data_IF_021721744751
#
_entry.id   IF_021721744751
#
_cell.length_a   1.000
_cell.length_b   1.000
_cell.length_c   1.000
_cell.angle_alpha   90.00
_cell.angle_beta   90.00
_cell.angle_gamma   90.00
#
_symmetry.space_group_name_H-M   'P 1'
#
loop_
_entity.id
_entity.type
_entity.pdbx_description
1 polymer ?
#
# COMPACT_ATOMS: atom_id res chain seq x y z
N UNK A 1 8.50 -2.67 -22.69
CA UNK A 1 8.09 -1.93 -23.86
C UNK A 1 8.98 -0.48 -23.11
N UNK A 2 8.01 -0.04 -22.34
CA UNK A 2 8.35 1.34 -21.85
C UNK A 2 10.35 1.48 -21.64
N UNK A 3 10.77 0.43 -21.02
CA UNK A 3 11.74 -0.14 -20.79
C UNK A 3 13.33 -0.25 -21.26
N UNK A 4 12.94 -0.90 -23.13
CA UNK A 4 13.84 -1.44 -23.48
C UNK A 4 14.62 0.32 -24.49
N UNK A 5 13.21 0.95 -24.90
CA UNK A 5 13.12 2.20 -25.16
C UNK A 5 13.55 3.22 -24.98
N UNK A 6 13.46 3.69 -23.42
CA UNK A 6 13.99 4.43 -22.40
C UNK A 6 15.49 4.27 -22.41
N UNK A 7 15.79 2.46 -22.05
CA UNK A 7 17.48 2.25 -22.52
C UNK A 7 18.34 2.70 -23.75
N UNK A 8 17.55 2.44 -24.37
CA UNK A 8 17.82 2.96 -25.73
C UNK A 8 18.28 4.25 -26.24
N UNK A 9 17.41 5.08 -25.84
CA UNK A 9 17.55 6.88 -25.84
C UNK A 9 18.53 7.22 -24.92
N UNK A 10 18.50 6.58 -23.88
CA UNK A 10 19.80 6.59 -22.79
C UNK A 10 21.39 6.52 -23.70
N UNK A 11 21.66 5.17 -24.68
CA UNK A 11 22.51 4.86 -25.20
C UNK A 11 22.95 5.83 -26.26
N UNK A 12 21.95 6.35 -26.82
CA UNK A 12 22.39 7.13 -27.69
C UNK A 12 22.88 8.47 -27.36
N UNK A 13 22.00 9.57 -26.11
CA UNK A 13 22.28 10.41 -25.70
C UNK A 13 23.94 10.17 -25.24
N UNK A 14 23.96 9.23 -24.49
CA UNK A 14 25.61 8.77 -23.95
C UNK A 14 26.80 9.20 -24.64
N UNK A 15 26.63 8.08 -26.39
CA UNK A 15 27.56 8.03 -26.81
C UNK A 15 27.87 9.57 -27.84
N UNK A 16 26.71 10.48 -28.11
CA UNK A 16 26.58 11.93 -28.48
C UNK A 16 27.84 12.82 -27.59
N UNK A 17 27.59 12.57 -26.05
CA UNK A 17 28.03 13.33 -24.94
C UNK A 17 29.13 12.81 -23.83
N UNK A 18 30.37 12.67 -23.94
CA UNK A 18 31.00 12.98 -23.35
C UNK A 18 30.97 13.02 -21.59
N UNK A 19 29.94 12.63 -20.84
CA UNK A 19 29.61 12.93 -19.55
C UNK A 19 29.68 11.72 -18.94
N UNK A 20 30.25 11.72 -17.68
CA UNK A 20 29.99 10.67 -16.48
C UNK A 20 28.63 10.39 -16.32
N UNK A 21 27.97 9.80 -16.61
CA UNK A 21 26.29 9.64 -16.19
C UNK A 21 26.03 8.47 -15.62
N UNK A 22 25.69 8.71 -14.13
CA UNK A 22 25.26 7.74 -13.27
C UNK A 22 23.82 7.85 -13.71
N UNK A 23 23.36 6.64 -14.02
CA UNK A 23 21.70 6.66 -14.53
C UNK A 23 21.14 5.39 -13.68
N UNK A 24 20.46 6.87 -12.55
CA UNK A 24 19.76 6.07 -11.65
C UNK A 24 18.61 5.38 -12.06
N UNK A 25 17.90 4.25 -12.25
CA UNK A 25 16.50 3.52 -12.62
C UNK A 25 16.10 3.04 -11.52
N UNK A 26 15.14 4.19 -10.86
CA UNK A 26 13.77 3.31 -9.57
C UNK A 26 12.68 3.41 -10.42
N UNK A 27 12.77 1.44 -10.47
CA UNK A 27 11.67 1.18 -10.86
C UNK A 27 10.74 1.67 -9.64
N UNK A 28 9.84 2.09 -10.02
CA UNK A 28 8.82 2.08 -8.82
C UNK A 28 8.29 1.01 -8.88
N UNK A 29 7.37 0.45 -8.04
CA UNK A 29 6.27 -0.49 -7.80
C UNK A 29 7.19 -1.62 -8.06
N UNK A 30 7.88 -1.88 -6.29
CA UNK A 30 7.79 -2.87 -5.40
C UNK A 30 8.65 -2.77 -4.32
N UNK A 31 7.31 -3.18 -2.85
CA UNK A 31 8.08 -2.72 -2.04
C UNK A 31 8.83 -4.36 -1.99
N UNK A 32 10.15 -4.20 -1.86
CA UNK A 32 11.23 -3.11 -1.33
C UNK A 32 11.39 -2.70 -2.49
N UNK A 33 11.76 -1.38 -2.79
CA UNK A 33 12.35 -0.18 -3.66
C UNK A 33 13.89 -0.88 -4.16
N UNK A 34 13.87 -1.58 -5.54
CA UNK A 34 15.08 -2.10 -5.86
C UNK A 34 15.39 -0.93 -6.61
N UNK A 35 16.99 -0.10 -5.85
CA UNK A 35 17.37 0.56 -6.89
C UNK A 35 18.64 -0.03 -7.55
N UNK A 36 18.08 0.24 -9.28
CA UNK A 36 18.87 -0.38 -10.33
C UNK A 36 20.12 0.72 -10.35
N UNK A 37 20.98 0.86 -10.31
CA UNK A 37 21.99 1.83 -10.20
C UNK A 37 23.30 1.50 -11.42
N UNK A 38 22.77 1.77 -12.49
CA UNK A 38 23.42 2.41 -13.93
C UNK A 38 24.83 2.56 -13.94
N UNK A 39 25.87 2.19 -13.18
CA UNK A 39 27.30 2.82 -13.52
C UNK A 39 27.67 2.88 -14.71
N UNK A 40 27.71 3.29 -16.12
CA UNK A 40 28.82 3.42 -17.11
C UNK A 40 30.22 4.13 -17.34
N UNK A 41 31.18 2.95 -17.22
CA UNK A 41 32.51 3.62 -16.70
C UNK A 41 33.09 3.66 -17.73
N UNK A 42 33.09 4.95 -18.13
CA UNK A 42 33.55 5.81 -19.61
C UNK A 42 35.57 5.11 -20.02
N UNK A 43 36.42 5.03 -18.69
CA UNK A 43 37.75 4.91 -19.29
C UNK A 43 37.94 3.79 -20.03
N UNK A 44 37.27 2.89 -19.85
CA UNK A 44 37.41 1.31 -20.45
C UNK A 44 35.77 1.57 -22.23
N UNK A 45 36.50 1.61 -23.45
CA UNK A 45 35.91 1.56 -24.16
C UNK A 45 34.77 -0.04 -24.56
N UNK A 46 35.14 -0.58 -23.77
CA UNK A 46 34.43 -1.83 -23.39
C UNK A 46 33.04 -1.33 -22.15
N UNK A 47 31.81 -1.87 -22.46
CA UNK A 47 30.89 -1.52 -21.68
C UNK A 47 30.81 -2.40 -21.34
N UNK A 48 31.84 -2.56 -19.74
CA UNK A 48 31.49 -3.91 -18.92
C UNK A 48 30.22 -3.53 -17.84
N UNK A 49 29.50 -4.68 -18.40
CA UNK A 49 28.17 -4.83 -18.04
C UNK A 49 27.38 -5.06 -16.75
N UNK A 50 28.90 -4.87 -15.51
CA UNK A 50 28.24 -5.17 -14.22
C UNK A 50 27.04 -3.89 -13.71
N UNK A 51 25.65 -4.93 -13.58
CA UNK A 51 24.62 -4.47 -13.43
C UNK A 51 24.94 -4.72 -11.84
N UNK A 52 25.22 -3.26 -10.98
CA UNK A 52 25.34 -3.24 -9.43
C UNK A 52 23.66 -3.08 -8.92
N UNK A 53 22.84 -3.95 -8.84
CA UNK A 53 21.57 -4.03 -7.79
C UNK A 53 22.07 -3.44 -6.57
N UNK A 54 21.54 -2.20 -6.37
CA UNK A 54 22.01 -1.98 -4.62
C UNK A 54 20.63 -1.45 -4.42
N UNK A 55 20.40 -2.70 -3.23
CA UNK A 55 18.62 -2.21 -2.63
C UNK A 55 18.81 -2.00 -1.50
N UNK A 56 18.05 -0.99 -1.12
CA UNK A 56 17.55 0.31 0.02
C UNK A 56 17.30 -0.72 1.05
N UNK A 57 17.60 -0.90 2.00
CA UNK A 57 17.61 -1.69 3.60
C UNK A 57 16.91 -0.99 4.06
N UNK A 58 16.68 0.23 4.40
CA UNK A 58 15.87 0.68 5.05
C UNK A 58 14.42 1.41 4.47
N UNK A 59 13.65 1.12 5.13
CA UNK A 59 11.78 1.53 5.18
C UNK A 59 11.98 2.82 6.31
N UNK A 60 11.74 3.47 5.30
CA UNK A 60 11.26 5.04 6.01
C UNK A 60 9.83 5.69 6.20
N UNK A 61 9.15 4.80 5.47
CA UNK A 61 7.58 5.14 5.25
C UNK A 61 6.36 3.77 5.77
N UNK A 62 5.60 4.33 7.02
CA UNK A 62 4.76 3.05 7.44
C UNK A 62 5.26 3.36 8.71
N UNK A 63 4.08 2.58 9.42
CA UNK A 63 4.60 2.51 10.86
C UNK A 63 5.45 1.09 11.04
N UNK A 64 6.32 1.23 12.25
CA UNK A 64 7.65 -0.02 12.49
C UNK A 64 6.14 -0.83 12.79
N UNK A 65 4.96 -0.90 13.41
CA UNK A 65 4.03 -2.44 14.02
C UNK A 65 3.47 -2.72 12.55
N UNK A 66 3.51 -2.22 11.54
CA UNK A 66 2.95 -2.68 10.33
C UNK A 66 3.68 -3.15 9.64
N UNK A 67 4.80 -2.45 9.54
CA UNK A 67 6.22 -3.33 8.86
C UNK A 67 7.13 -4.71 9.10
N UNK A 68 6.86 -4.35 10.84
CA UNK A 68 6.74 -5.63 11.40
C UNK A 68 6.23 -6.80 11.89
N UNK A 69 4.52 -6.94 11.34
CA UNK A 69 3.04 -7.59 11.51
C UNK A 69 3.98 -8.41 10.05
N UNK A 70 3.75 -7.54 8.62
CA UNK A 70 4.33 -8.41 7.37
C UNK A 70 5.74 -9.15 6.98
N UNK A 71 6.80 -8.46 7.90
CA UNK A 71 8.17 -9.33 7.85
C UNK A 71 7.80 -10.75 8.50
N UNK A 72 6.94 -11.11 9.55
CA UNK A 72 6.24 -12.27 10.02
C UNK A 72 6.08 -13.13 9.24
N UNK A 73 5.06 -12.51 7.99
CA UNK A 73 4.83 -13.51 6.97
C UNK A 73 5.05 -13.53 5.55
N UNK A 74 6.60 -12.51 5.78
CA UNK A 74 7.40 -12.68 4.43
C UNK A 74 8.86 -12.67 4.80
N UNK A 75 9.08 -13.93 5.77
CA UNK A 75 10.68 -13.57 6.42
C UNK A 75 11.73 -13.50 5.08
N UNK A 76 11.07 -14.26 4.07
CA UNK A 76 12.16 -14.43 2.30
C UNK A 76 12.50 -12.68 2.27
N UNK A 77 11.53 -11.77 1.51
CA UNK A 77 11.31 -10.95 1.44
C UNK A 77 11.80 -9.77 2.32
N UNK A 78 12.20 -9.60 3.21
CA UNK A 78 11.89 -8.29 4.39
C UNK A 78 13.55 -8.52 4.86
N UNK A 79 14.41 -8.26 3.76
CA UNK A 79 15.84 -7.59 4.57
C UNK A 79 15.71 -6.29 5.80
N UNK A 80 14.96 -5.80 5.36
CA UNK A 80 14.71 -4.29 5.75
C UNK A 80 14.39 -3.85 7.32
N UNK A 81 15.03 -3.76 8.21
CA UNK A 81 14.95 -2.45 9.75
C UNK A 81 13.91 -1.67 8.85
N UNK A 82 12.49 -1.59 9.98
CA UNK A 82 11.70 -0.08 10.01
C UNK A 82 12.25 0.80 11.23
N UNK A 83 12.89 2.03 10.44
CA UNK A 83 13.39 2.58 11.44
C UNK A 83 12.32 3.76 12.12
N UNK A 84 10.74 3.69 11.43
CA UNK A 84 9.91 4.57 12.01
C UNK A 84 9.41 4.54 13.43
N UNK A 85 8.65 5.64 13.66
CA UNK A 85 7.83 5.64 14.82
C UNK A 85 7.18 4.36 15.23
N UNK A 86 7.12 3.85 16.45
CA UNK A 86 6.41 3.14 17.03
C UNK A 86 4.63 3.53 16.73
N UNK A 87 4.15 2.94 15.84
CA UNK A 87 2.51 3.42 15.61
C UNK A 87 1.89 2.27 16.28
N UNK A 88 0.63 2.02 15.73
CA UNK A 88 -0.58 1.31 16.04
C UNK A 88 -0.30 0.12 16.09
N UNK A 89 -0.38 -1.34 16.39
CA UNK A 89 -0.66 -2.57 16.22
C UNK A 89 -1.76 -2.53 15.21
N UNK A 90 -1.23 -3.87 14.28
CA UNK A 90 -2.08 -4.20 13.27
C UNK A 90 -3.76 -4.80 13.72
N UNK A 91 -4.80 -4.28 13.70
CA UNK A 91 -6.58 -4.79 13.69
C UNK A 91 -6.41 -5.98 12.72
N UNK A 92 -7.06 -7.36 13.71
CA UNK A 92 -7.42 -8.43 12.42
C UNK A 92 -8.71 -8.34 13.17
N UNK A 93 -9.61 -8.35 11.76
CA UNK A 93 -11.25 -8.73 11.88
C UNK A 93 -11.76 -10.00 10.61
N UNK A 94 -11.92 -10.88 11.65
CA UNK A 94 -12.21 -12.45 11.00
C UNK A 94 -13.47 -12.15 10.74
N UNK A 95 -13.74 -12.75 10.20
CA UNK A 95 -15.74 -12.71 9.74
C UNK A 95 -15.84 -14.04 8.24
N UNK A 96 -17.50 -14.31 8.43
CA UNK A 96 -17.82 -15.52 7.49
C UNK A 96 -18.01 -14.46 6.41
N UNK A 97 -17.57 -15.52 5.39
CA UNK A 97 -17.49 -14.17 3.98
C UNK A 97 -19.05 -13.77 3.89
N UNK A 98 -20.09 -14.04 4.20
CA UNK A 98 -21.34 -13.17 3.97
C UNK A 98 -21.37 -12.04 4.67
N UNK A 99 -20.08 -11.99 5.52
CA UNK A 99 -20.52 -10.68 6.21
C UNK A 99 -19.51 -9.96 6.40
N UNK A 100 -18.82 -10.11 5.30
CA UNK A 100 -17.40 -9.16 5.37
C UNK A 100 -17.76 -7.42 5.38
N UNK A 101 -18.49 -7.60 4.39
CA UNK A 101 -19.37 -5.94 4.31
C UNK A 101 -19.73 -5.29 5.43
N UNK A 102 -20.56 -6.51 6.35
CA UNK A 102 -21.07 -6.17 7.57
C UNK A 102 -19.88 -5.66 8.80
N UNK A 103 -18.93 -6.37 8.92
CA UNK A 103 -17.91 -6.37 9.68
C UNK A 103 -16.93 -5.23 9.08
N UNK A 104 -16.58 -4.88 7.42
CA UNK A 104 -15.87 -3.60 7.65
C UNK A 104 -16.87 -2.62 7.91
N UNK A 105 -18.07 -2.41 7.41
CA UNK A 105 -18.93 -1.29 8.40
C UNK A 105 -18.56 -0.85 10.03
N UNK A 106 -18.64 -2.27 10.63
CA UNK A 106 -19.01 -2.16 12.31
C UNK A 106 -17.12 -1.52 12.92
N UNK A 107 -16.38 -2.35 11.59
CA UNK A 107 -14.85 -1.79 11.99
C UNK A 107 -14.50 0.17 11.33
N UNK A 108 -15.25 0.50 10.59
CA UNK A 108 -15.30 1.60 10.27
C UNK A 108 -15.55 2.80 10.96
N UNK A 109 -16.98 2.39 11.76
CA UNK A 109 -17.32 3.25 12.64
C UNK A 109 -17.07 4.27 13.76
N UNK A 110 -16.01 3.43 14.40
CA UNK A 110 -15.29 4.57 15.31
C UNK A 110 -14.70 5.51 14.87
N UNK A 111 -14.42 5.33 13.37
CA UNK A 111 -13.39 6.62 12.61
C UNK A 111 -14.21 7.86 12.16
N UNK A 112 -16.06 7.06 11.59
CA UNK A 112 -16.52 7.88 10.91
C UNK A 112 -17.35 8.66 12.05
N UNK A 113 -17.07 8.37 13.49
CA UNK A 113 -17.84 9.02 14.43
C UNK A 113 -16.80 10.04 15.16
N UNK A 114 -15.78 9.98 14.89
CA UNK A 114 -14.84 11.12 15.03
C UNK A 114 -14.85 12.57 13.83
N UNK A 115 -16.19 12.21 12.63
CA UNK A 115 -16.21 13.10 11.83
C UNK A 115 -17.30 13.86 12.16
N UNK A 116 -18.42 13.89 13.27
CA UNK A 116 -19.02 14.70 13.70
C UNK A 116 -18.93 15.97 14.00
N UNK A 117 -18.71 16.69 13.03
CA UNK A 117 -19.71 18.36 12.82
C UNK A 117 -18.79 19.27 13.90
N UNK A 118 -18.00 19.42 14.43
CA UNK A 118 -17.74 21.01 15.53
C UNK A 118 -15.97 20.89 14.38
N UNK A 119 -16.63 21.94 13.07
CA UNK A 119 -14.76 22.66 12.41
C UNK A 119 -15.28 24.03 13.47
N UNK A 120 -14.88 24.59 14.62
CA UNK A 120 -14.52 25.53 14.94
C UNK A 120 -13.36 26.17 13.98
N UNK A 121 -13.25 27.14 13.12
CA UNK A 121 -12.86 27.58 12.38
C UNK A 121 -11.58 28.59 13.17
N UNK A 122 -12.18 29.00 14.39
CA UNK A 122 -11.52 30.25 15.50
C UNK A 122 -10.59 29.12 16.76
N UNK A 123 -10.68 27.40 16.57
CA UNK A 123 -9.76 27.03 17.27
C UNK A 123 -8.18 27.36 16.78
N UNK A 124 -7.37 28.17 17.47
CA UNK A 124 -6.30 27.48 16.98
C UNK A 124 -6.01 26.80 18.03
N UNK A 125 -5.26 25.38 17.33
CA UNK A 125 -4.33 24.43 18.57
C UNK A 125 -5.62 23.53 18.75
N UNK A 126 -5.95 22.55 17.89
CA UNK A 126 -6.74 21.15 17.92
C UNK A 126 -5.85 20.19 16.89
N UNK A 127 -5.76 18.71 17.59
CA UNK A 127 -4.80 17.68 16.76
C UNK A 127 -5.97 17.98 15.68
N UNK A 128 -5.40 17.69 14.22
CA UNK A 128 -6.20 17.37 12.95
C UNK A 128 -7.06 16.37 12.98
N UNK A 129 -8.50 16.21 12.98
CA UNK A 129 -9.32 14.93 13.48
C UNK A 129 -9.02 14.47 12.01
N UNK A 130 -9.13 12.88 12.02
CA UNK A 130 -9.47 12.00 10.91
C UNK A 130 -10.27 12.70 10.02
N UNK A 131 -9.85 13.15 8.58
CA UNK A 131 -11.24 12.79 7.51
C UNK A 131 -11.18 11.86 6.42
N UNK A 132 -11.79 12.22 5.95
CA UNK A 132 -12.46 10.54 5.20
C UNK A 132 -11.31 10.66 3.69
N UNK A 133 -10.68 11.60 3.35
CA UNK A 133 -9.69 11.54 2.67
C UNK A 133 -8.24 10.35 3.20
N UNK A 134 -8.44 10.38 4.48
CA UNK A 134 -7.28 10.22 5.18
C UNK A 134 -7.53 8.18 5.34
N UNK A 135 -8.26 8.19 4.81
CA UNK A 135 -8.95 6.52 5.03
C UNK A 135 -9.11 5.57 3.61
N UNK A 136 -8.61 4.56 3.27
CA UNK A 136 -8.94 4.01 2.06
C UNK A 136 -9.41 2.17 2.58
N UNK A 137 -10.33 2.15 1.58
CA UNK A 137 -10.28 0.34 1.54
C UNK A 137 -9.95 -0.37 0.66
N UNK A 138 -8.80 -1.14 0.55
CA UNK A 138 -7.95 -1.71 -0.23
C UNK A 138 -8.86 -3.35 -0.65
N UNK A 139 -9.24 -3.63 -1.64
CA UNK A 139 -9.66 -5.15 -1.83
C UNK A 139 -9.43 -5.54 -2.30
N UNK A 140 -9.12 -7.03 -2.46
CA UNK A 140 -8.71 -7.81 -3.48
C UNK A 140 -8.95 -8.45 -4.51
N UNK A 141 -10.76 -8.26 -4.53
CA UNK A 141 -11.77 -8.99 -5.31
C UNK A 141 -12.73 -7.35 -6.07
N UNK A 142 -11.70 -7.43 -7.29
CA UNK A 142 -13.00 -6.46 -7.96
C UNK A 142 -14.38 -6.17 -8.22
N UNK A 143 -14.79 -7.47 -8.08
CA UNK A 143 -16.53 -7.58 -7.63
C UNK A 143 -16.87 -7.03 -6.47
N UNK A 144 -16.35 -7.67 -5.54
CA UNK A 144 -16.42 -6.97 -4.07
C UNK A 144 -16.41 -5.82 -3.83
N UNK A 145 -15.63 -4.91 -4.64
CA UNK A 145 -14.96 -3.17 -5.21
C UNK A 145 -16.88 -2.68 -4.94
N UNK A 146 -17.26 -2.98 -6.26
CA UNK A 146 -18.40 -2.75 -6.77
C UNK A 146 -19.79 -2.89 -5.62
N UNK A 147 -19.83 -4.02 -5.17
CA UNK A 147 -20.72 -4.26 -4.23
C UNK A 147 -20.89 -3.59 -2.70
N UNK A 148 -19.12 -3.50 -2.32
CA UNK A 148 -19.07 -2.97 -1.31
C UNK A 148 -19.33 -0.73 -0.89
N UNK A 149 -18.79 -0.39 -2.09
CA UNK A 149 -19.15 0.73 -2.35
C UNK A 149 -20.36 0.90 -2.48
N UNK A 150 -21.14 0.29 -3.07
CA UNK A 150 -22.42 0.41 -3.10
C UNK A 150 -23.48 0.09 -1.82
N UNK A 151 -22.96 -1.03 -1.24
CA UNK A 151 -23.38 -1.01 0.53
C UNK A 151 -22.88 0.10 1.41
N UNK A 152 -21.97 0.84 1.27
CA UNK A 152 -21.72 2.26 1.90
C UNK A 152 -21.74 2.91 1.63
N UNK A 153 -22.21 3.73 0.22
CA UNK A 153 -23.15 4.91 -0.16
C UNK A 153 -24.75 4.60 0.12
N UNK A 154 -25.74 3.34 0.20
CA UNK A 154 -26.29 2.92 0.75
C UNK A 154 -26.69 3.05 2.63
N UNK A 155 -25.45 3.32 3.14
CA UNK A 155 -25.16 3.69 4.45
C UNK A 155 -24.93 5.13 4.87
N UNK A 156 -24.86 5.95 4.03
CA UNK A 156 -24.29 7.39 3.86
C UNK A 156 -22.94 7.55 4.17
N UNK A 157 -22.48 6.55 3.81
CA UNK A 157 -20.94 7.16 3.63
C UNK A 157 -20.50 7.07 2.13
N UNK A 158 -20.25 8.08 1.88
CA UNK A 158 -19.38 8.83 0.10
C UNK A 158 -18.61 8.07 0.06
N UNK A 159 -18.63 7.33 -0.72
CA UNK A 159 -17.47 6.14 -1.25
C UNK A 159 -16.97 6.44 -2.53
N UNK A 160 -16.03 6.30 -3.10
CA UNK A 160 -15.26 6.87 -4.42
C UNK A 160 -14.01 5.84 -4.90
N UNK A 161 -13.50 6.12 -6.10
CA UNK A 161 -12.64 5.00 -6.43
C UNK A 161 -10.99 6.04 -6.35
N UNK A 162 -10.02 5.32 -6.18
CA UNK A 162 -8.62 6.46 -5.97
C UNK A 162 -8.65 7.47 -6.50
N UNK A 163 -8.76 7.59 -7.79
CA UNK A 163 -9.14 8.27 -8.65
C UNK A 163 -10.29 9.46 -8.82
N UNK A 164 -11.21 9.02 -7.88
CA UNK A 164 -12.19 9.90 -7.78
C UNK A 164 -12.13 10.99 -6.08
N UNK A 165 -11.69 10.26 -5.30
CA UNK A 165 -10.96 10.36 -4.05
C UNK A 165 -9.85 11.87 -4.34
N UNK A 166 -8.98 11.60 -5.41
CA UNK A 166 -7.78 12.48 -6.01
C UNK A 166 -8.56 13.83 -6.06
N UNK A 167 -9.84 13.74 -6.54
CA UNK A 167 -10.64 14.97 -7.01
C UNK A 167 -12.09 15.38 -6.03
N UNK A 168 -12.43 14.79 -5.34
CA UNK A 168 -12.65 15.03 -3.99
C UNK A 168 -12.51 14.31 -2.64
N UNK A 169 -11.93 15.44 -1.89
CA UNK A 169 -11.04 14.55 -0.64
C UNK A 169 -12.30 14.76 0.52
N UNK A 170 -13.42 14.76 0.24
CA UNK A 170 -14.65 14.64 1.07
C UNK A 170 -15.05 12.67 0.96
N UNK A 171 -14.18 12.17 -0.34
CA UNK A 171 -14.65 10.55 -0.33
C UNK A 171 -13.74 9.56 0.54
N UNK A 172 -14.33 8.85 1.16
CA UNK A 172 -13.64 7.20 1.42
C UNK A 172 -12.94 6.58 0.02
N UNK A 173 -11.71 6.30 -0.09
CA UNK A 173 -11.26 5.25 -1.19
C UNK A 173 -11.47 4.16 -1.18
N UNK A 174 -12.34 3.58 -1.92
CA UNK A 174 -12.64 2.08 -1.83
C UNK A 174 -11.79 1.83 -3.49
N UNK A 175 -11.24 0.60 -3.90
CA UNK A 175 -10.77 0.43 -4.86
C UNK A 175 -10.11 -0.79 -4.49
N UNK A 176 -9.91 -1.75 -5.85
CA UNK A 176 -8.90 -2.58 -5.82
C UNK A 176 -7.65 -2.32 -5.40
N UNK A 177 -6.81 -3.41 -4.87
CA UNK A 177 -5.24 -2.73 -4.10
C UNK A 177 -4.67 -2.62 -5.35
N UNK A 178 -4.42 -3.11 -6.89
CA UNK A 178 -3.47 -2.66 -8.07
C UNK A 178 -3.82 -1.44 -8.20
N UNK A 179 -4.92 -0.82 -8.15
CA UNK A 179 -5.02 0.99 -8.88
C UNK A 179 -4.64 1.93 -7.52
N UNK A 180 -4.15 1.47 -6.18
CA UNK A 180 -3.51 2.09 -5.24
C UNK A 180 -2.16 2.16 -4.76
N UNK A 181 -1.73 1.45 -5.95
CA UNK A 181 0.01 1.07 -5.82
C UNK A 181 1.02 2.40 -5.52
N UNK A 182 0.43 3.51 -6.08
CA UNK A 182 0.97 5.30 -6.04
C UNK A 182 0.51 5.88 -4.98
N UNK A 183 -0.30 5.57 -4.39
CA UNK A 183 -1.12 6.11 -3.23
C UNK A 183 -0.43 5.73 -1.79
N UNK A 184 -0.99 6.30 -0.71
CA UNK A 184 -0.47 6.50 0.33
C UNK A 184 -1.93 6.89 1.96
N UNK A 185 -1.75 6.30 2.71
CA UNK A 185 -3.17 6.65 3.35
C UNK A 185 -2.97 6.24 4.81
N UNK A 186 -3.04 7.87 6.03
CA UNK A 186 -3.25 7.23 7.07
C UNK A 186 -3.65 5.66 7.54
N UNK A 187 -4.51 5.54 7.38
CA UNK A 187 -5.57 4.44 7.24
C UNK A 187 -6.19 3.90 6.57
N UNK A 188 -5.94 2.12 6.44
CA UNK A 188 -6.18 1.40 5.44
C UNK A 188 -6.72 0.04 5.89
N UNK A 189 -7.61 -0.13 5.43
CA UNK A 189 -8.43 -1.36 5.31
C UNK A 189 -7.99 -1.97 4.38
N UNK A 190 -7.65 -3.28 4.80
CA UNK A 190 -7.69 -4.46 3.82
C UNK A 190 -8.45 -5.12 3.85
N UNK A 191 -9.17 -5.41 2.88
CA UNK A 191 -10.42 -5.84 2.53
C UNK A 191 -10.12 -7.79 2.37
N UNK A 192 -9.97 -9.03 1.87
CA UNK A 192 -9.72 -10.07 1.46
C UNK A 192 -10.39 -11.05 1.50
N UNK A 193 -10.51 -12.15 0.74
CA UNK A 193 -11.36 -13.15 0.77
C UNK A 193 -10.28 -14.32 1.24
N UNK A 194 -9.08 -14.44 1.28
CA UNK A 194 -7.54 -15.34 1.27
C UNK A 194 -7.56 -15.34 2.86
N UNK A 195 -7.07 -15.95 3.61
CA UNK A 195 -5.81 -16.27 4.36
C UNK A 195 -4.74 -15.54 4.28
N UNK A 196 -3.96 -14.82 5.20
CA UNK A 196 -2.81 -14.12 4.61
C UNK A 196 -1.31 -15.46 4.78
N UNK A 197 -1.77 -16.56 4.34
CA UNK A 197 -0.69 -17.28 3.84
C UNK A 197 -0.20 -16.63 2.77
N UNK A 198 1.01 -17.48 2.44
CA UNK A 198 2.02 -17.28 2.07
C UNK A 198 2.11 -16.55 0.56
N UNK A 199 1.46 -16.44 0.09
CA UNK A 199 1.23 -15.61 -1.41
C UNK A 199 0.42 -14.29 -1.46
N UNK A 200 -0.36 -13.73 -0.26
CA UNK A 200 -0.80 -12.53 0.01
C UNK A 200 -0.20 -10.96 -0.69
N UNK A 201 0.12 -11.20 -1.62
CA UNK A 201 0.47 -10.10 -2.10
C UNK A 201 -0.05 -8.80 -2.08
N UNK A 202 -1.75 -9.17 -2.06
CA UNK A 202 -2.55 -8.44 -1.82
C UNK A 202 -2.18 -7.46 -0.13
N UNK A 203 -2.22 -8.20 1.04
CA UNK A 203 -1.74 -7.77 2.28
C UNK A 203 -0.64 -6.97 2.59
N UNK A 204 0.43 -7.42 1.58
CA UNK A 204 1.98 -6.22 1.38
C UNK A 204 1.12 -5.16 0.65
N UNK A 205 0.93 -5.30 -0.83
CA UNK A 205 0.53 -4.02 -0.91
C UNK A 205 0.25 -2.96 0.29
N UNK A 206 -1.39 -3.34 0.57
CA UNK A 206 -2.21 -2.87 1.61
C UNK A 206 -1.04 -2.31 2.35
N UNK A 207 -0.65 -3.06 3.08
CA UNK A 207 -0.11 -2.83 4.57
C UNK A 207 1.39 -1.46 3.93
N UNK A 208 1.79 -1.87 2.81
CA UNK A 208 2.87 -0.48 1.99
C UNK A 208 1.66 0.82 2.40
N UNK A 209 0.83 0.96 1.74
CA UNK A 209 0.10 2.15 1.77
C UNK A 209 -0.62 2.12 3.08
N UNK A 210 -0.67 2.14 4.54
CA UNK A 210 -0.81 2.51 5.47
C UNK A 210 0.65 3.04 6.10
N UNK A 211 0.43 4.24 6.72
CA UNK A 211 0.95 4.75 7.03
C UNK A 211 1.02 5.13 8.70
N UNK A 212 -0.40 5.18 9.28
CA UNK A 212 -0.31 5.13 11.12
C UNK A 212 -0.89 3.61 11.45
N UNK A 213 -2.50 3.22 10.58
CA UNK A 213 -2.97 1.96 10.68
C UNK A 213 -3.54 1.26 9.85
N UNK A 214 -3.68 0.27 10.16
CA UNK A 214 -4.24 -0.67 9.40
C UNK A 214 -5.40 -2.07 9.75
N UNK A 215 -6.09 -2.22 9.44
CA UNK A 215 -6.78 -2.72 9.56
C UNK A 215 -6.45 -3.89 8.82
N UNK A 216 -6.90 -5.02 8.86
CA UNK A 216 -7.16 -6.74 8.07
C UNK A 216 -8.57 -6.98 8.24
N UNK A 217 -8.99 -7.21 7.24
CA UNK A 217 -10.85 -7.66 7.89
C UNK A 217 -10.70 -9.08 6.56
N UNK A 218 -10.66 -10.20 7.06
CA UNK A 218 -10.40 -11.35 5.88
C UNK A 218 -11.30 -12.28 6.45
N UNK A 219 -11.72 -13.31 5.53
CA UNK A 219 -12.95 -14.55 5.51
C UNK A 219 -12.35 -15.40 6.13
N UNK A 220 -12.77 -16.57 7.25
CA UNK A 220 -12.13 -17.39 7.40
C UNK A 220 -11.96 -18.36 6.05
N UNK A 221 -10.47 -19.09 6.26
CA UNK A 221 -10.33 -20.31 5.77
C UNK A 221 -11.01 -21.33 6.65
N UNK A 222 -11.73 -22.18 5.82
CA UNK A 222 -11.97 -23.57 6.38
C UNK A 222 -10.98 -24.41 6.60
N UNK A 223 -10.54 -24.61 7.89
CA UNK A 223 -10.12 -25.67 8.14
C UNK A 223 -11.16 -26.63 8.72
N UNK A 224 -11.59 -27.35 7.09
CA UNK A 224 -12.31 -28.39 7.87
C UNK A 224 -11.42 -29.28 8.55
N UNK A 225 -11.90 -29.34 9.76
CA UNK A 225 -11.27 -30.71 10.85
C UNK A 225 -11.12 -31.69 10.09
N UNK A 226 -9.61 -32.37 10.14
CA UNK A 226 -8.93 -33.15 9.81
C UNK A 226 -9.04 -33.79 10.94
N UNK A 227 -9.73 -34.50 11.38
CA UNK A 227 -9.82 -35.75 12.66
C UNK A 227 -8.79 -35.99 13.38
N UNK A 228 -8.37 -36.15 14.72
CA UNK A 228 -7.97 -37.03 15.20
C UNK A 228 -6.89 -37.47 14.93
N UNK A 229 -5.48 -37.05 15.53
CA UNK A 229 -4.25 -37.89 15.99
C UNK A 229 -3.65 -36.42 16.74
#
# INVERSE_FOLDING_TARGET
MLFDDTLRLLKERLKNNAIGCTVIAITGIQSPRRILTLTADLEKTHLDKTFEISELQTVLRGSKCIIDAWKGHFPDNYVHQGHNIIGNPVTWMQCAATEIKQTLYEGLMPFLAQFDGHFNPNEKDTERGIEPRDIAILVDDAVIVQELTKFLNDKWITCGTVEEQANDPLLIAVDHFEQSISYEWPIVFAVGHKSVDADDSYGLVAASRAMALLINVHTECRSAASSAD
#
